data_IF_379010059759
#
_entry.id   IF_379010059759
#
_cell.length_a   1.000
_cell.length_b   1.000
_cell.length_c   1.000
_cell.angle_alpha   90.00
_cell.angle_beta   90.00
_cell.angle_gamma   90.00
#
_symmetry.space_group_name_H-M   'P 1'
#
loop_
_entity.id
_entity.type
_entity.pdbx_description
1 polymer ?
#
# COMPACT_ATOMS: atom_id res chain seq x y z
N UNK A 1 -6.60 -23.12 -14.19
CA UNK A 1 -7.96 -23.00 -14.33
C UNK A 1 -7.98 -22.17 -13.06
N UNK A 2 -7.08 -21.39 -12.41
CA UNK A 2 -7.29 -20.68 -10.92
C UNK A 2 -6.71 -19.80 -11.14
N UNK A 3 -6.44 -18.46 -12.19
CA UNK A 3 -6.21 -17.11 -12.22
C UNK A 3 -7.55 -16.36 -11.65
N UNK A 4 -8.69 -16.65 -11.39
CA UNK A 4 -10.04 -15.52 -10.81
C UNK A 4 -9.96 -15.45 -9.36
N UNK A 5 -9.61 -16.35 -8.94
CA UNK A 5 -9.79 -16.14 -7.04
C UNK A 5 -7.99 -15.53 -6.62
N UNK A 6 -7.20 -15.23 -7.37
CA UNK A 6 -6.03 -15.06 -7.04
C UNK A 6 -6.02 -13.26 -6.71
N UNK A 7 -7.26 -12.58 -7.84
CA UNK A 7 -6.23 -10.94 -7.89
C UNK A 7 -7.82 -10.96 -6.29
N UNK A 8 -8.28 -11.62 -5.84
CA UNK A 8 -9.27 -10.73 -4.88
C UNK A 8 -10.25 -9.59 -5.37
N UNK A 9 -10.58 -8.94 -4.19
CA UNK A 9 -11.12 -7.58 -4.33
C UNK A 9 -10.69 -6.42 -5.20
N UNK A 10 -9.77 -6.98 -5.53
CA UNK A 10 -8.51 -6.07 -6.62
C UNK A 10 -8.87 -6.00 -7.96
N UNK A 11 -9.77 -7.05 -8.53
CA UNK A 11 -10.70 -6.96 -9.97
C UNK A 11 -11.47 -5.69 -10.13
N UNK A 12 -11.45 -5.23 -9.25
CA UNK A 12 -12.65 -3.83 -9.16
C UNK A 12 -11.61 -3.27 -9.88
N UNK A 13 -9.93 -3.19 -9.52
CA UNK A 13 -9.12 -2.11 -10.29
C UNK A 13 -9.00 -2.37 -11.59
N UNK A 14 -9.29 -3.67 -12.03
CA UNK A 14 -8.87 -3.83 -13.57
C UNK A 14 -9.99 -3.49 -14.09
N UNK A 15 -11.29 -2.96 -13.37
CA UNK A 15 -12.65 -2.66 -14.74
C UNK A 15 -12.65 -1.27 -14.80
N UNK A 16 -11.45 -0.50 -13.70
CA UNK A 16 -11.36 1.13 -13.98
C UNK A 16 -10.46 1.45 -15.12
N UNK A 17 -10.53 2.48 -15.58
CA UNK A 17 -9.29 3.02 -16.32
C UNK A 17 -8.37 3.73 -15.70
N UNK A 18 -6.79 3.33 -16.11
CA UNK A 18 -5.61 3.14 -15.63
C UNK A 18 -5.69 4.62 -14.98
N UNK A 19 -6.59 5.68 -15.02
CA UNK A 19 -5.93 6.88 -14.93
C UNK A 19 -6.79 7.25 -12.90
N UNK A 20 -7.98 6.09 -12.59
CA UNK A 20 -8.94 6.35 -12.37
C UNK A 20 -8.31 5.68 -10.54
N UNK A 21 -7.02 4.76 -11.05
CA UNK A 21 -6.20 4.29 -9.29
C UNK A 21 -4.81 4.98 -9.42
N UNK A 22 -4.69 5.96 -10.10
CA UNK A 22 -3.48 7.25 -10.09
C UNK A 22 -4.07 7.90 -9.35
N UNK A 23 -3.81 8.18 -7.71
CA UNK A 23 -4.17 8.92 -6.70
C UNK A 23 -3.03 9.85 -6.64
N UNK A 24 -2.92 11.29 -6.74
CA UNK A 24 -1.39 12.31 -6.69
C UNK A 24 -1.71 12.47 -5.31
N UNK A 25 -1.92 11.85 -4.36
CA UNK A 25 -1.40 11.74 -2.92
C UNK A 25 -0.64 10.58 -2.49
N UNK A 26 -0.41 9.58 -3.31
CA UNK A 26 0.10 8.39 -3.71
C UNK A 26 1.19 8.30 -4.76
N UNK A 27 1.20 9.81 -6.14
CA UNK A 27 2.07 9.47 -6.69
C UNK A 27 3.74 9.44 -6.38
N UNK A 28 4.05 10.41 -5.48
CA UNK A 28 4.94 10.49 -4.57
C UNK A 28 5.89 9.02 -4.05
N UNK A 29 5.12 8.45 -3.60
CA UNK A 29 5.57 7.12 -2.69
C UNK A 29 6.01 6.25 -3.72
N UNK A 30 5.08 6.41 -4.80
CA UNK A 30 5.20 5.04 -6.25
C UNK A 30 6.72 5.59 -6.56
N UNK A 31 7.45 6.71 -6.71
CA UNK A 31 8.44 6.90 -7.03
C UNK A 31 9.93 5.92 -6.73
N UNK A 32 10.78 5.76 -7.89
CA UNK A 32 11.58 4.69 -7.30
C UNK A 32 12.89 5.00 -6.10
N UNK A 33 12.81 5.90 -5.78
CA UNK A 33 13.31 6.66 -4.68
C UNK A 33 12.56 5.76 -2.99
N UNK A 34 11.47 6.18 -3.54
CA UNK A 34 10.85 5.34 -2.01
C UNK A 34 10.07 3.58 -2.33
N UNK A 35 10.61 3.15 -3.40
CA UNK A 35 10.20 1.90 -2.94
C UNK A 35 10.26 0.96 -1.86
N UNK A 36 10.94 1.06 -1.16
CA UNK A 36 11.09 0.63 0.72
C UNK A 36 10.05 1.02 0.66
N UNK A 37 9.31 2.33 0.72
CA UNK A 37 8.46 2.88 1.93
C UNK A 37 7.22 2.46 1.28
N UNK A 38 7.10 2.18 -0.01
CA UNK A 38 5.89 1.65 -1.21
C UNK A 38 5.45 0.10 -0.41
N UNK A 39 6.62 -0.34 -0.93
CA UNK A 39 6.68 -2.43 0.15
C UNK A 39 6.10 -2.28 1.30
N UNK A 40 6.61 -1.32 2.11
CA UNK A 40 6.46 -1.56 3.64
C UNK A 40 4.94 -1.32 3.69
N UNK A 41 4.31 -0.15 2.84
CA UNK A 41 2.91 0.53 3.60
C UNK A 41 1.80 -0.76 2.56
N UNK A 42 2.33 -1.63 1.20
CA UNK A 42 1.55 -2.25 0.69
C UNK A 42 1.82 -3.84 2.31
N UNK A 43 2.62 -4.61 2.32
CA UNK A 43 2.94 -5.35 3.88
C UNK A 43 1.99 -4.84 4.69
N UNK A 44 1.89 -3.83 5.50
CA UNK A 44 1.54 -3.13 6.23
C UNK A 44 0.20 -3.50 5.79
N UNK A 45 -0.75 -3.02 4.92
CA UNK A 45 -2.27 -2.94 4.61
C UNK A 45 -2.32 -4.14 4.08
N UNK A 46 -1.74 -4.87 3.53
CA UNK A 46 -1.82 -6.74 3.27
C UNK A 46 -1.92 -7.40 4.93
N UNK A 47 -1.45 -7.14 5.72
CA UNK A 47 -1.05 -7.63 7.33
C UNK A 47 -2.29 -7.15 7.97
N UNK A 48 -3.45 -6.59 7.67
CA UNK A 48 -4.51 -5.21 8.06
C UNK A 48 -3.97 -4.67 8.66
N UNK A 49 -2.99 -3.65 8.86
CA UNK A 49 -2.99 -2.70 9.98
C UNK A 49 -1.81 -3.48 10.77
N UNK A 50 -1.71 -4.74 10.98
CA UNK A 50 -1.02 -5.21 12.28
C UNK A 50 0.44 -4.85 12.30
N UNK A 51 0.43 -3.80 12.98
CA UNK A 51 2.24 -3.89 13.20
C UNK A 51 3.17 -5.09 13.56
N UNK A 52 3.22 -5.86 14.37
CA UNK A 52 3.78 -6.61 14.55
C UNK A 52 3.70 -7.62 13.44
N UNK A 53 2.40 -7.79 13.17
CA UNK A 53 2.92 -9.38 11.93
C UNK A 53 3.39 -8.51 10.61
N UNK A 54 3.16 -7.30 10.40
CA UNK A 54 4.08 -6.60 9.49
C UNK A 54 5.70 -6.44 9.81
N UNK A 55 6.01 -5.95 10.98
CA UNK A 55 7.29 -6.38 11.74
C UNK A 55 8.16 -7.44 11.08
N UNK A 56 7.42 -8.55 11.87
CA UNK A 56 8.05 -10.01 11.46
C UNK A 56 7.86 -10.52 10.07
N UNK A 57 6.85 -9.89 9.12
CA UNK A 57 6.97 -10.48 7.61
C UNK A 57 8.14 -9.52 7.07
N UNK A 58 8.16 -8.09 7.46
CA UNK A 58 9.52 -7.74 6.84
C UNK A 58 10.55 -7.86 7.26
N UNK A 59 10.91 -8.68 8.27
CA UNK A 59 12.12 -9.49 9.09
C UNK A 59 12.74 -7.74 9.81
N UNK A 60 12.11 -6.96 10.06
CA UNK A 60 12.29 -5.30 10.76
C UNK A 60 12.45 -5.66 12.22
N UNK A 61 12.54 -4.54 12.76
CA UNK A 61 12.33 -4.23 14.63
C UNK A 61 10.92 -3.24 13.88
N UNK A 62 9.68 -3.08 15.22
CA UNK A 62 8.47 -2.47 15.11
C UNK A 62 9.02 -1.29 15.01
N UNK A 63 10.21 -0.40 16.06
CA UNK A 63 10.24 1.05 15.50
C UNK A 63 10.61 1.49 14.33
N UNK A 64 11.38 0.63 13.36
CA UNK A 64 11.70 1.09 12.36
C UNK A 64 10.42 1.01 11.35
N UNK A 65 9.71 -0.14 11.35
CA UNK A 65 8.26 0.00 10.91
C UNK A 65 7.76 1.20 11.43
N UNK A 66 7.61 1.60 12.57
CA UNK A 66 6.91 2.99 13.02
C UNK A 66 7.64 4.43 11.67
N UNK A 67 8.57 4.35 12.27
CA UNK A 67 9.17 5.40 11.34
C UNK A 67 9.17 5.46 9.80
N UNK A 68 8.98 3.80 9.18
CA UNK A 68 8.64 3.88 7.72
C UNK A 68 7.19 4.57 7.54
N UNK A 69 6.24 3.69 8.63
CA UNK A 69 5.09 4.43 8.38
C UNK A 69 4.79 5.72 8.41
N UNK A 70 5.31 6.56 9.45
CA UNK A 70 5.53 7.93 9.31
C UNK A 70 5.66 8.58 8.75
N UNK A 71 6.66 8.55 7.53
CA UNK A 71 7.33 8.56 6.54
C UNK A 71 6.57 8.77 5.36
N UNK A 72 5.90 7.57 5.62
CA UNK A 72 4.90 7.05 4.37
C UNK A 72 3.68 8.38 4.39
N UNK A 73 2.81 8.48 5.28
CA UNK A 73 1.57 9.69 5.94
C UNK A 73 2.21 10.86 5.72
N UNK A 74 3.47 10.95 5.84
CA UNK A 74 4.31 12.42 5.76
C UNK A 74 4.05 12.73 4.22
N UNK A 75 4.82 11.74 3.19
CA UNK A 75 5.15 11.86 2.01
C UNK A 75 3.25 11.97 0.88
N UNK A 76 2.75 11.35 1.28
CA UNK A 76 0.97 11.24 0.78
C UNK A 76 0.24 12.20 1.33
N UNK A 77 0.38 12.70 2.42
CA UNK A 77 -0.23 13.49 3.54
C UNK A 77 -1.69 12.47 3.85
N UNK A 78 -1.84 10.93 3.77
CA UNK A 78 -2.82 10.04 4.13
C UNK A 78 -2.44 9.92 5.58
N UNK A 79 -3.50 9.74 6.56
CA UNK A 79 -3.34 8.85 7.73
C UNK A 79 -4.03 7.72 8.03
N UNK A 80 -3.15 6.80 8.67
CA UNK A 80 -2.70 5.16 8.25
C UNK A 80 -3.99 4.92 9.45
N UNK A 81 -4.02 5.79 10.41
CA UNK A 81 -5.67 5.28 11.54
C UNK A 81 -6.44 5.50 10.89
N UNK A 82 -6.68 6.15 9.78
CA UNK A 82 -8.35 6.33 8.93
C UNK A 82 -8.17 4.88 7.83
N UNK A 83 -9.30 4.51 8.00
CA UNK A 83 -10.07 3.67 7.04
C UNK A 83 -9.83 3.60 5.76
N UNK A 84 -10.51 5.19 5.25
CA UNK A 84 -10.18 5.40 3.54
C UNK A 84 -9.29 5.58 3.04
N UNK A 85 -8.60 6.69 4.03
CA UNK A 85 -6.83 6.43 3.24
C UNK A 85 -6.30 5.31 3.48
N UNK A 86 -6.08 4.57 4.03
CA UNK A 86 -5.62 2.72 4.30
C UNK A 86 -6.27 2.04 2.72
N UNK A 87 -7.50 2.16 2.73
CA UNK A 87 -8.17 1.76 1.74
C UNK A 87 -7.76 2.27 0.22
N UNK A 88 -7.62 3.52 -0.18
CA UNK A 88 -7.19 4.51 -0.79
C UNK A 88 -5.86 4.08 -1.87
N UNK A 89 -4.90 4.32 -0.40
CA UNK A 89 -3.13 4.06 -0.58
C UNK A 89 -3.30 2.10 -0.66
N UNK A 90 -4.26 1.23 -0.42
CA UNK A 90 -4.08 -0.26 -0.45
C UNK A 90 -4.30 -0.34 -1.88
N UNK A 91 -5.20 0.29 -2.55
CA UNK A 91 -6.00 -0.10 -3.81
C UNK A 91 -5.05 0.90 -4.87
N UNK A 92 -4.02 2.02 -4.69
CA UNK A 92 -3.29 2.74 -5.70
C UNK A 92 -2.01 1.87 -5.69
N UNK A 93 -1.53 1.05 -4.24
CA UNK A 93 -0.38 0.58 -4.50
C UNK A 93 -0.71 -1.07 -4.95
N UNK A 94 -1.73 -1.51 -5.25
CA UNK A 94 -2.22 -2.63 -6.15
C UNK A 94 -2.14 -2.67 -7.42
N UNK A 95 -2.94 -0.97 -7.90
CA UNK A 95 -2.90 -0.86 -9.06
C UNK A 95 -1.76 -0.55 -9.96
N UNK A 96 -0.63 -0.07 -9.20
CA UNK A 96 0.58 0.50 -9.45
C UNK A 96 1.02 -0.42 -10.09
N UNK A 97 1.13 -2.03 -9.48
CA UNK A 97 2.07 -3.54 -9.44
C UNK A 97 1.30 -4.05 -10.14
N UNK A 98 0.03 -4.05 -11.13
CA UNK A 98 -0.56 -4.48 -12.08
C UNK A 98 -0.60 -3.91 -13.17
N UNK A 99 0.30 -2.76 -13.21
CA UNK A 99 0.50 -2.03 -14.99
C UNK A 99 2.00 -2.72 -15.03
#
# INVERSE_FOLDING_TARGET
MAEWRAIGPYRLLTALPPRAHQDPAVGPLLTPAHHELAHTAEVFLDCAGQAGRTAAELGIHRQTLYYRLSRVEKLTGLDLDDGEDRLLLHMALKGARLQ
#
